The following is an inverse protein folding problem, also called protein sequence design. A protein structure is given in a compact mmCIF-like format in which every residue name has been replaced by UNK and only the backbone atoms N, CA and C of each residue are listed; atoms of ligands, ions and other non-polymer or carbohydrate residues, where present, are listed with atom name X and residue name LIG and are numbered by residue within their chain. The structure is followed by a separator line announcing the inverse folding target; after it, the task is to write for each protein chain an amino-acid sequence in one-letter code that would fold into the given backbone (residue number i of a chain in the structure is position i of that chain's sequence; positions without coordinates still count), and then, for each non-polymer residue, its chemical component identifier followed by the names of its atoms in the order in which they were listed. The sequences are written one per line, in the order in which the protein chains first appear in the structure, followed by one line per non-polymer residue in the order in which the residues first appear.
data_IF_246064848999
#
_entry.id   IF_246064848999
#
_cell.length_a   1.000
_cell.length_b   1.000
_cell.length_c   1.000
_cell.angle_alpha   90.00
_cell.angle_beta   90.00
_cell.angle_gamma   90.00
#
_symmetry.space_group_name_H-M   'P 1'
#
loop_
_entity.id
_entity.type
_entity.pdbx_description
1 polymer ?
#
# COMPACT_ATOMS: atom_id res chain seq x y z
N UNK A 1 33.17 -20.68 -10.55
CA UNK A 1 32.06 -20.11 -9.90
C UNK A 1 30.75 -20.80 -10.72
N UNK A 2 29.83 -21.17 -10.38
CA UNK A 2 28.76 -21.40 -11.07
C UNK A 2 28.21 -20.92 -12.30
N UNK A 3 27.81 -21.46 -13.09
CA UNK A 3 27.24 -20.73 -14.23
C UNK A 3 26.23 -19.99 -14.14
N UNK A 4 26.52 -17.87 -14.08
CA UNK A 4 25.48 -17.17 -13.92
C UNK A 4 23.97 -17.62 -14.66
N UNK A 5 22.98 -17.59 -14.11
CA UNK A 5 21.66 -17.58 -14.63
C UNK A 5 20.76 -16.58 -14.33
N UNK A 6 19.76 -16.46 -14.80
CA UNK A 6 18.45 -15.20 -14.83
C UNK A 6 18.32 -15.35 -13.27
N UNK A 7 18.04 -16.09 -12.86
CA UNK A 7 17.44 -16.49 -11.17
C UNK A 7 18.73 -16.02 -10.28
N UNK A 8 20.02 -16.22 -10.87
CA UNK A 8 21.39 -15.73 -9.94
C UNK A 8 21.24 -14.23 -9.93
N UNK A 9 21.03 -13.71 -10.86
CA UNK A 9 20.72 -12.51 -11.41
C UNK A 9 19.82 -11.74 -10.43
N UNK A 10 18.75 -12.22 -10.27
CA UNK A 10 17.19 -11.74 -10.07
C UNK A 10 17.56 -11.87 -8.82
N UNK A 11 18.16 -12.65 -7.73
CA UNK A 11 18.77 -13.19 -6.22
C UNK A 11 19.61 -12.12 -6.25
N UNK A 12 20.19 -11.50 -6.97
CA UNK A 12 21.54 -10.70 -6.66
C UNK A 12 20.88 -9.41 -6.42
N UNK A 13 19.92 -8.59 -7.34
CA UNK A 13 19.24 -7.47 -7.75
C UNK A 13 18.44 -7.38 -6.76
N UNK A 14 17.45 -8.15 -6.33
CA UNK A 14 16.45 -8.39 -4.95
C UNK A 14 17.31 -8.24 -3.67
N UNK A 15 18.62 -8.93 -3.89
CA UNK A 15 18.97 -9.11 -2.23
C UNK A 15 19.73 -7.90 -2.08
N UNK A 16 20.37 -6.98 -3.10
CA UNK A 16 20.92 -5.57 -2.89
C UNK A 16 19.41 -4.80 -2.62
N UNK A 17 18.42 -4.66 -3.13
CA UNK A 17 17.05 -3.43 -2.72
C UNK A 17 16.96 -4.15 -1.43
N UNK A 18 16.44 -5.70 -0.85
CA UNK A 18 16.35 -5.39 0.26
C UNK A 18 17.02 -5.53 1.74
N UNK A 19 18.22 -5.05 1.28
CA UNK A 19 19.31 -4.50 2.03
C UNK A 19 19.60 -2.83 1.90
N UNK A 20 19.01 -2.02 1.27
CA UNK A 20 18.83 -0.77 1.16
C UNK A 20 20.03 -0.23 0.02
N UNK A 21 20.39 -1.38 -0.29
CA UNK A 21 21.19 -1.00 -1.95
C UNK A 21 21.16 -0.78 -3.10
N UNK A 22 20.05 -0.23 -3.33
CA UNK A 22 19.11 0.50 -4.40
C UNK A 22 19.94 0.19 -5.72
N UNK A 23 21.03 1.39 -6.00
CA UNK A 23 22.23 1.21 -6.42
C UNK A 23 22.99 0.51 -7.18
N UNK A 24 23.45 -0.14 -5.82
CA UNK A 24 23.95 -1.99 -6.32
C UNK A 24 23.14 -2.87 -7.21
N UNK A 25 21.86 -2.69 -6.82
CA UNK A 25 20.90 -3.67 -7.54
C UNK A 25 20.81 -3.06 -9.10
N UNK A 26 20.50 -1.62 -9.42
CA UNK A 26 20.55 -1.23 -10.51
C UNK A 26 21.84 -1.51 -11.72
N UNK A 27 23.20 -1.29 -10.71
CA UNK A 27 24.39 -1.83 -11.07
C UNK A 27 24.54 -3.52 -11.52
N UNK A 28 23.61 -4.33 -10.73
CA UNK A 28 24.10 -5.72 -11.24
C UNK A 28 22.52 -6.24 -12.10
N UNK A 29 21.50 -5.49 -12.56
CA UNK A 29 20.78 -5.50 -13.97
C UNK A 29 21.46 -4.93 -15.36
N UNK A 30 21.84 -3.66 -14.88
CA UNK A 30 22.94 -3.23 -15.97
C UNK A 30 24.30 -4.22 -16.56
N UNK A 31 24.36 -5.10 -15.66
CA UNK A 31 25.41 -6.35 -15.67
C UNK A 31 24.68 -7.74 -16.36
N UNK A 32 23.80 -8.08 -15.82
CA UNK A 32 22.86 -8.51 -16.62
C UNK A 32 22.63 -9.00 -18.13
N UNK A 33 21.96 -7.37 -18.29
CA UNK A 33 22.00 -7.28 -19.69
C UNK A 33 23.08 -7.18 -20.94
N UNK A 34 24.28 -6.48 -20.49
CA UNK A 34 25.76 -6.69 -20.79
C UNK A 34 26.31 -8.17 -21.18
N UNK A 35 25.63 -9.37 -20.41
CA UNK A 35 26.08 -10.46 -20.13
C UNK A 35 24.64 -11.10 -21.15
N UNK A 36 24.03 -10.65 -21.63
CA UNK A 36 23.08 -11.01 -22.68
C UNK A 36 21.93 -12.10 -22.14
N UNK A 37 21.94 -11.20 -20.77
CA UNK A 37 20.64 -12.19 -20.43
C UNK A 37 19.12 -10.81 -20.39
N UNK A 38 18.13 -11.71 -20.37
CA UNK A 38 16.67 -10.84 -20.57
C UNK A 38 15.80 -10.69 -19.41
N UNK A 39 15.86 -9.71 -18.88
CA UNK A 39 14.94 -8.71 -17.88
C UNK A 39 13.85 -10.33 -18.22
N UNK A 40 13.22 -10.71 -16.42
CA UNK A 40 11.91 -11.28 -16.37
C UNK A 40 11.05 -10.47 -15.56
N UNK A 41 10.01 -10.98 -15.67
CA UNK A 41 9.20 -10.06 -14.06
C UNK A 41 9.64 -9.76 -13.12
N UNK A 42 10.51 -10.91 -12.47
CA UNK A 42 11.12 -10.70 -11.15
C UNK A 42 11.70 -9.37 -11.28
N UNK A 43 12.68 -9.76 -12.47
CA UNK A 43 14.03 -8.44 -12.73
C UNK A 43 12.81 -7.29 -12.50
N UNK A 44 11.98 -6.98 -13.15
CA UNK A 44 11.58 -5.95 -13.29
C UNK A 44 10.74 -5.08 -11.38
N UNK A 45 9.44 -6.32 -10.92
CA UNK A 45 9.78 -6.23 -9.58
C UNK A 45 10.92 -5.62 -8.63
N UNK A 46 12.34 -6.12 -8.90
CA UNK A 46 13.56 -5.96 -7.85
C UNK A 46 13.72 -4.59 -8.58
N UNK A 47 13.21 -4.18 -9.85
CA UNK A 47 13.82 -2.96 -10.42
C UNK A 47 12.95 -1.75 -9.68
N UNK A 48 11.83 -1.86 -9.52
CA UNK A 48 10.92 -1.13 -9.15
C UNK A 48 11.17 -1.21 -7.48
N UNK A 49 11.15 -1.88 -6.77
CA UNK A 49 11.82 -2.13 -5.22
C UNK A 49 13.43 -1.34 -5.08
N UNK A 50 14.46 -1.74 -6.31
CA UNK A 50 15.70 -1.02 -6.17
C UNK A 50 15.60 0.41 -6.34
N UNK A 51 14.58 0.96 -6.97
CA UNK A 51 14.63 2.00 -7.15
C UNK A 51 14.03 2.98 -5.85
N UNK A 52 12.92 2.26 -5.36
CA UNK A 52 12.12 2.89 -4.00
C UNK A 52 13.14 3.30 -3.10
N UNK A 53 14.72 2.23 -2.94
CA UNK A 53 15.61 2.90 -2.10
C UNK A 53 16.50 3.59 -2.18
N UNK A 54 16.32 4.23 -4.07
CA UNK A 54 17.35 5.64 -4.08
C UNK A 54 16.24 6.36 -4.29
N UNK A 55 16.41 7.88 -3.28
CA UNK A 55 15.63 9.06 -3.89
C UNK A 55 15.42 9.88 -4.61
N UNK A 56 15.96 9.19 -5.96
CA UNK A 56 15.64 9.91 -6.95
C UNK A 56 14.68 9.57 -8.14
N UNK A 57 13.54 10.17 -8.15
CA UNK A 57 12.52 10.06 -8.88
C UNK A 57 12.16 9.52 -10.68
N UNK A 58 13.51 10.89 -11.26
CA UNK A 58 13.63 10.05 -12.28
C UNK A 58 14.04 8.84 -12.74
N UNK A 59 14.98 8.35 -12.07
CA UNK A 59 15.40 6.90 -12.49
C UNK A 59 13.62 5.85 -12.26
N UNK A 60 12.52 6.34 -11.68
CA UNK A 60 11.61 5.24 -11.14
C UNK A 60 10.84 5.98 -13.11
N UNK A 61 10.57 6.79 -13.42
CA UNK A 61 10.59 7.52 -15.10
C UNK A 61 10.68 6.43 -15.96
N UNK A 62 12.16 6.58 -15.42
CA UNK A 62 13.25 5.27 -16.62
C UNK A 62 12.84 3.65 -16.53
N UNK A 63 12.46 3.39 -15.44
CA UNK A 63 12.38 2.20 -15.37
C UNK A 63 11.09 1.79 -15.32
N UNK A 64 9.98 2.79 -15.65
CA UNK A 64 8.63 2.57 -15.94
C UNK A 64 8.59 2.43 -17.74
N UNK A 65 9.31 3.27 -18.24
CA UNK A 65 9.83 3.55 -19.85
C UNK A 65 10.22 1.92 -20.13
N UNK A 66 11.25 1.54 -19.28
CA UNK A 66 11.62 0.32 -19.32
C UNK A 66 10.83 -0.75 -19.23
N UNK A 67 10.16 -0.72 -18.80
CA UNK A 67 9.18 -2.26 -18.65
C UNK A 67 8.11 -1.46 -19.31
N UNK A 68 7.33 -0.47 -19.88
CA UNK A 68 6.55 -0.63 -20.77
C UNK A 68 7.26 -1.36 -22.14
N UNK A 69 8.22 -0.27 -22.71
CA UNK A 69 9.41 -1.26 -23.77
C UNK A 69 9.60 -2.76 -23.82
N UNK A 70 9.57 -2.94 -22.53
CA UNK A 70 9.60 -4.34 -22.54
C UNK A 70 8.25 -5.16 -22.45
N UNK A 71 7.09 -4.57 -22.24
CA UNK A 71 5.51 -5.61 -22.58
C UNK A 71 5.48 -5.90 -21.38
N UNK A 72 6.17 -5.43 -19.94
CA UNK A 72 5.92 -6.04 -19.42
C UNK A 72 4.68 -5.34 -18.16
N UNK A 73 4.25 -4.25 -18.68
CA UNK A 73 3.29 -3.19 -18.06
C UNK A 73 1.20 -3.72 -18.10
N UNK A 74 1.55 -4.77 -18.83
CA UNK A 74 0.74 -5.83 -18.82
C UNK A 74 0.12 -6.77 -17.34
N UNK A 75 0.61 -6.83 -16.91
CA UNK A 75 0.96 -7.76 -15.47
C UNK A 75 0.89 -6.47 -14.05
N UNK A 76 -0.35 -7.00 -13.74
CA UNK A 76 -1.19 -6.51 -12.34
C UNK A 76 0.12 -6.34 -11.26
N UNK A 77 0.80 -7.18 -11.11
CA UNK A 77 1.97 -7.09 -10.28
C UNK A 77 3.23 -5.91 -10.00
N UNK A 78 3.17 -5.92 -11.58
CA UNK A 78 4.41 -5.06 -11.78
C UNK A 78 3.77 -3.66 -12.13
N UNK A 79 2.61 -3.42 -12.33
CA UNK A 79 1.48 -2.27 -12.03
C UNK A 79 1.61 -1.54 -10.37
N UNK A 80 0.91 -2.60 -10.11
CA UNK A 80 0.93 -2.20 -8.57
C UNK A 80 2.33 -1.86 -7.34
N UNK A 81 3.88 -2.91 -8.38
CA UNK A 81 5.01 -2.63 -7.78
C UNK A 81 5.56 -1.10 -8.47
N UNK A 82 5.14 -0.62 -9.67
CA UNK A 82 5.65 0.78 -9.99
C UNK A 82 4.46 2.08 -9.03
N UNK A 83 3.17 1.52 -8.50
CA UNK A 83 2.37 2.46 -7.49
C UNK A 83 3.25 2.49 -6.45
N UNK A 84 3.70 1.74 -5.68
CA UNK A 84 4.15 1.27 -4.31
C UNK A 84 6.00 1.90 -4.52
N UNK A 85 6.32 2.16 -5.63
CA UNK A 85 7.43 2.62 -6.22
C UNK A 85 7.39 4.25 -5.75
N UNK A 86 6.11 4.66 -6.82
CA UNK A 86 5.77 6.20 -6.75
C UNK A 86 5.29 6.71 -5.48
N UNK A 87 4.59 5.55 -4.67
CA UNK A 87 3.99 6.00 -3.14
C UNK A 87 5.35 6.61 -2.61
N UNK A 88 6.34 6.02 -2.69
CA UNK A 88 7.41 5.60 -1.28
C UNK A 88 8.52 7.06 -2.09
N UNK A 89 8.61 7.40 -3.21
CA UNK A 89 8.95 8.31 -3.56
C UNK A 89 8.26 9.17 -3.69
N UNK A 90 6.86 9.46 -3.03
CA UNK A 90 6.15 10.75 -2.68
C UNK A 90 5.93 11.26 -4.08
N UNK A 91 6.00 10.83 -5.05
CA UNK A 91 5.25 10.74 -6.43
C UNK A 91 3.63 11.08 -6.98
N UNK A 92 3.14 11.55 -6.10
CA UNK A 92 1.72 10.84 -5.84
C UNK A 92 0.61 11.15 -7.28
N UNK A 93 1.32 11.94 -8.21
CA UNK A 93 0.51 12.64 -9.11
C UNK A 93 1.06 11.18 -9.93
N UNK A 94 2.12 10.71 -10.28
CA UNK A 94 2.89 9.61 -11.50
C UNK A 94 1.78 8.59 -10.60
N UNK A 95 1.66 7.84 -8.98
CA UNK A 95 1.31 7.14 -9.06
C UNK A 95 -0.41 7.12 -9.50
N UNK A 96 -1.09 8.11 -9.00
CA UNK A 96 -2.62 8.39 -9.42
C UNK A 96 -2.50 7.59 -11.40
N UNK A 97 -1.59 8.35 -11.66
CA UNK A 97 -1.47 8.07 -12.81
C UNK A 97 -1.45 6.86 -13.35
N UNK A 98 -0.61 5.99 -13.51
CA UNK A 98 -0.42 4.75 -13.15
C UNK A 98 -1.87 3.97 -12.85
N UNK A 99 -2.06 4.31 -11.48
CA UNK A 99 -3.47 3.88 -10.60
C UNK A 99 -4.77 4.07 -11.90
N UNK A 100 -5.07 5.42 -12.16
CA UNK A 100 -6.43 6.11 -12.95
C UNK A 100 -6.59 5.19 -14.46
N UNK A 101 -5.45 5.66 -15.10
CA UNK A 101 -5.36 5.81 -16.40
C UNK A 101 -4.97 3.71 -17.31
N UNK A 102 -3.91 3.36 -16.20
CA UNK A 102 -3.36 2.28 -16.92
C UNK A 102 -3.96 0.71 -15.90
N UNK A 103 -4.16 0.75 -15.11
CA UNK A 103 -4.79 -0.45 -14.25
C UNK A 103 -6.24 -0.39 -14.81
N UNK A 104 -6.68 -1.40 -15.74
CA UNK A 104 -8.07 -1.44 -16.02
C UNK A 104 -8.73 -2.53 -14.61
N UNK A 105 -7.87 -2.65 -14.36
CA UNK A 105 -8.62 -4.09 -12.48
C UNK A 105 -7.68 -3.79 -11.79
N UNK A 106 -8.33 -3.55 -10.53
CA UNK A 106 -7.58 -2.94 -9.45
C UNK A 106 -7.89 -4.27 -7.88
N UNK A 107 -6.83 -4.25 -7.29
CA UNK A 107 -7.61 -5.58 -6.53
C UNK A 107 -7.10 -4.49 -4.78
N UNK A 108 -7.45 -5.03 -3.79
CA UNK A 108 -7.30 -4.82 -2.83
C UNK A 108 -6.00 -4.05 -2.12
N UNK A 109 -4.88 -4.92 -2.29
CA UNK A 109 -3.38 -4.34 -2.24
C UNK A 109 -3.37 -2.60 -2.64
N UNK A 110 -3.71 -2.55 -4.52
CA UNK A 110 -3.56 -1.69 -5.52
C UNK A 110 -4.37 -0.04 -4.69
N UNK A 111 -5.93 -0.61 -3.94
CA UNK A 111 -6.51 0.73 -3.48
C UNK A 111 -5.68 0.93 -1.75
N UNK A 112 -5.46 0.00 -1.36
CA UNK A 112 -4.86 0.27 -0.03
C UNK A 112 -3.86 1.01 -0.20
N UNK A 113 -3.05 1.00 -0.91
CA UNK A 113 -1.57 1.73 -1.55
C UNK A 113 -1.93 3.38 -1.62
N UNK A 114 -2.93 3.36 -2.63
CA UNK A 114 -3.00 4.52 -3.40
C UNK A 114 -4.19 5.63 -1.82
N UNK A 115 -4.74 4.50 -1.05
CA UNK A 115 -5.08 4.96 -0.03
C UNK A 115 -4.52 5.77 0.85
N UNK A 116 -3.56 4.78 1.11
CA UNK A 116 -2.46 4.98 2.41
C UNK A 116 -1.45 6.23 2.02
N UNK A 117 -0.86 6.17 0.34
CA UNK A 117 -0.23 7.21 -0.17
C UNK A 117 -0.67 8.49 -0.30
N UNK A 118 -2.13 8.62 -0.42
CA UNK A 118 -2.55 9.82 -0.25
C UNK A 118 -2.58 10.61 1.29
N UNK A 119 -2.95 9.56 1.80
CA UNK A 119 -3.34 9.75 3.63
C UNK A 119 -1.91 10.59 3.94
N UNK A 120 -1.07 9.89 3.58
CA UNK A 120 0.56 9.53 4.00
C UNK A 120 1.58 11.36 3.60
N UNK A 121 1.03 11.69 2.37
CA UNK A 121 1.46 12.57 1.62
C UNK A 121 0.72 13.96 1.84
N UNK A 122 -0.58 13.87 2.97
CA UNK A 122 -1.36 14.76 2.83
C UNK A 122 -2.42 15.54 2.50
N UNK A 123 -2.90 14.89 1.29
CA UNK A 123 -3.58 14.58 0.26
C UNK A 123 -5.26 14.11 1.09
N UNK A 124 -5.75 14.24 1.86
CA UNK A 124 -6.76 13.40 2.35
C UNK A 124 -8.31 13.80 1.86
N UNK A 125 -8.18 14.63 0.91
CA UNK A 125 -9.19 14.53 -0.05
C UNK A 125 -9.20 13.88 -0.99
N UNK A 126 -8.20 13.41 -2.01
CA UNK A 126 -7.68 12.65 -2.83
C UNK A 126 -8.02 11.34 -2.29
N UNK A 127 -7.20 10.69 -0.98
CA UNK A 127 -7.60 9.67 -0.40
C UNK A 127 -8.87 9.63 -0.48
N UNK A 128 -10.09 10.52 -0.14
CA UNK A 128 -11.51 10.06 0.09
C UNK A 128 -12.13 9.69 -1.06
N UNK A 129 -11.76 10.67 -2.45
CA UNK A 129 -11.89 10.35 -3.79
C UNK A 129 -11.99 9.02 -3.95
N UNK A 130 -10.69 8.75 -3.46
CA UNK A 130 -9.91 7.33 -3.98
C UNK A 130 -11.07 6.28 -3.28
N UNK A 131 -11.39 6.15 -2.05
CA UNK A 131 -12.34 5.52 -1.32
C UNK A 131 -13.58 5.18 -1.67
N UNK A 132 -14.22 6.87 -1.97
CA UNK A 132 -15.61 6.83 -2.39
C UNK A 132 -15.27 5.76 -3.96
N UNK A 133 -14.57 5.96 -4.94
CA UNK A 133 -14.79 4.95 -6.09
C UNK A 133 -14.48 3.52 -5.55
N UNK A 134 -13.88 3.19 -4.62
CA UNK A 134 -13.79 1.83 -3.79
C UNK A 134 -14.87 1.11 -3.50
N UNK A 135 -15.67 2.15 -2.58
CA UNK A 135 -16.78 1.67 -1.89
C UNK A 135 -17.98 1.60 -3.08
N UNK A 136 -17.88 1.98 -4.29
CA UNK A 136 -18.62 1.62 -5.49
C UNK A 136 -18.42 0.16 -5.99
N UNK A 137 -17.49 -0.38 -5.92
CA UNK A 137 -17.41 -1.50 -6.48
C UNK A 137 -17.14 -2.54 -5.64
N UNK A 138 -18.63 -3.40 -5.62
CA UNK A 138 -19.14 -3.88 -4.88
C UNK A 138 -18.46 -5.62 -4.17
N UNK A 139 -17.62 -5.91 -5.61
CA UNK A 139 -16.88 -7.05 -5.25
C UNK A 139 -15.39 -7.00 -4.27
N UNK A 140 -15.11 -5.45 -3.98
CA UNK A 140 -14.26 -5.52 -3.48
C UNK A 140 -13.95 -4.96 -1.69
N UNK A 141 -13.59 -6.53 -1.31
CA UNK A 141 -13.41 -6.10 0.55
C UNK A 141 -12.47 -5.98 0.81
N UNK A 142 -11.88 -5.02 1.53
CA UNK A 142 -11.05 -4.60 2.43
C UNK A 142 -10.69 -5.36 3.31
N UNK A 143 -9.67 -6.15 3.65
CA UNK A 143 -8.92 -6.87 5.17
C UNK A 143 -8.51 -5.89 5.84
N UNK A 144 -8.90 -6.77 6.93
CA UNK A 144 -8.91 -5.42 8.68
C UNK A 144 -7.13 -5.25 8.51
N UNK A 145 -6.59 -5.66 7.98
CA UNK A 145 -5.15 -5.24 7.91
C UNK A 145 -5.04 -4.05 7.32
N UNK A 146 -5.15 -3.75 5.70
CA UNK A 146 -5.74 -2.19 5.04
C UNK A 146 -6.18 -1.67 5.62
N UNK A 147 -7.55 -1.88 6.58
CA UNK A 147 -8.58 -1.01 7.49
C UNK A 147 -7.08 -0.27 8.32
N UNK A 148 -6.91 -1.23 9.16
CA UNK A 148 -5.83 -0.59 10.05
C UNK A 148 -4.57 0.61 9.85
N UNK A 149 -3.97 0.04 8.91
CA UNK A 149 -3.44 0.96 8.26
C UNK A 149 -3.73 2.25 7.80
N UNK A 150 -4.84 2.00 6.66
CA UNK A 150 -5.63 3.57 6.61
C UNK A 150 -6.25 4.50 8.06
N UNK A 151 -6.21 3.85 9.04
CA UNK A 151 -7.17 4.16 10.70
C UNK A 151 -5.53 4.88 11.13
N UNK A 152 -4.35 4.10 11.31
CA UNK A 152 -3.41 4.29 11.76
C UNK A 152 -2.97 5.68 11.15
N UNK A 153 -3.07 5.47 9.44
CA UNK A 153 -2.51 6.72 8.81
C UNK A 153 -3.41 8.34 9.12
N UNK A 154 -4.27 7.94 9.40
CA UNK A 154 -5.82 9.18 9.97
C UNK A 154 -5.33 9.54 10.81
N UNK A 155 -4.57 9.07 12.16
CA UNK A 155 -4.29 9.20 13.41
C UNK A 155 -3.03 9.88 12.95
N UNK A 156 -1.77 9.34 12.48
CA UNK A 156 -0.70 10.14 12.63
C UNK A 156 -0.63 11.44 12.24
N UNK A 157 -1.75 11.83 11.02
CA UNK A 157 -1.93 13.05 9.86
C UNK A 157 -3.08 13.73 10.74
N UNK A 158 -3.66 13.32 11.54
CA UNK A 158 -4.93 14.22 12.02
C UNK A 158 -6.21 14.31 11.30
N UNK A 159 -6.03 13.86 10.22
CA UNK A 159 -6.89 13.40 9.21
C UNK A 159 -8.62 13.00 9.92
N UNK A 160 -9.10 13.39 11.05
CA UNK A 160 -10.11 13.45 12.11
C UNK A 160 -11.54 12.88 10.77
N UNK A 161 -11.87 13.70 9.79
CA UNK A 161 -13.07 13.53 8.36
C UNK A 161 -12.47 11.91 7.89
N UNK A 162 -11.58 11.74 7.24
CA UNK A 162 -10.94 10.44 6.57
C UNK A 162 -11.47 9.50 7.45
N UNK A 163 -10.77 9.28 8.93
CA UNK A 163 -11.04 8.18 10.18
C UNK A 163 -12.22 7.86 10.51
N UNK A 164 -13.22 9.06 10.54
CA UNK A 164 -14.74 9.06 10.43
C UNK A 164 -15.38 7.50 9.35
N UNK A 165 -14.99 8.03 8.06
CA UNK A 165 -15.51 7.39 6.94
C UNK A 165 -15.11 6.24 6.90
N UNK A 166 -13.43 5.77 7.23
CA UNK A 166 -12.90 4.28 7.56
C UNK A 166 -13.66 3.80 8.58
N UNK A 167 -13.94 4.49 9.96
CA UNK A 167 -14.72 3.44 10.95
C UNK A 167 -15.71 3.47 10.58
N UNK A 168 -16.95 4.01 9.90
CA UNK A 168 -18.35 4.03 9.05
C UNK A 168 -18.19 2.78 8.58
N UNK A 169 -16.87 2.32 7.03
CA UNK A 169 -16.89 1.85 6.41
C UNK A 169 -16.53 0.33 7.59
N UNK A 170 -15.72 0.42 8.12
CA UNK A 170 -15.19 -0.79 9.13
C UNK A 170 -16.75 -1.49 9.36
N UNK A 171 -17.42 -0.30 10.33
CA UNK A 171 -18.74 -1.22 11.04
C UNK A 171 -19.15 -1.46 9.27
N UNK A 172 -18.99 -0.97 8.65
CA UNK A 172 -20.24 -1.52 7.30
C UNK A 172 -19.62 -3.19 6.79
N UNK A 173 -18.51 -3.29 7.13
CA UNK A 173 -17.78 -4.46 6.23
C UNK A 173 -17.80 -5.31 7.26
N UNK A 174 -18.57 -5.38 8.77
CA UNK A 174 -18.41 -6.38 9.75
C UNK A 174 -16.74 -6.54 10.68
N UNK A 175 -16.36 -5.84 10.43
CA UNK A 175 -14.65 -5.26 11.51
C UNK A 175 -15.02 -4.50 12.81
N UNK A 176 -16.25 -4.75 13.06
CA UNK A 176 -16.49 -3.51 14.20
C UNK A 176 -16.08 -4.30 15.46
N UNK A 177 -15.80 -5.29 15.76
CA UNK A 177 -16.17 -6.22 16.52
C UNK A 177 -13.97 -6.63 16.97
N UNK A 178 -13.19 -6.81 15.76
CA UNK A 178 -11.88 -6.45 15.83
C UNK A 178 -10.83 -5.44 16.74
N UNK A 179 -10.38 -6.03 17.20
CA UNK A 179 -9.87 -5.28 19.05
C UNK A 179 -8.65 -4.52 18.50
N UNK A 180 -8.00 -5.03 17.47
CA UNK A 180 -6.84 -4.35 16.89
C UNK A 180 -6.93 -3.20 16.62
N UNK A 181 -8.75 -2.92 15.16
CA UNK A 181 -8.88 -2.15 14.71
C UNK A 181 -9.53 -0.97 15.84
N UNK A 182 -10.37 -1.79 16.78
CA UNK A 182 -10.60 -1.47 17.78
C UNK A 182 -9.80 0.05 18.75
N UNK A 183 -8.52 -0.49 18.71
CA UNK A 183 -7.81 0.16 19.28
C UNK A 183 -7.58 1.54 18.28
N UNK A 184 -7.23 1.16 17.82
CA UNK A 184 -6.12 2.12 16.38
C UNK A 184 -7.69 3.36 16.36
N UNK A 185 -8.59 3.04 15.91
CA UNK A 185 -9.62 3.63 16.28
C UNK A 185 -9.67 4.86 17.43
N UNK A 186 -9.89 4.23 18.06
CA UNK A 186 -9.73 4.90 19.86
C UNK A 186 -8.52 5.98 19.57
N UNK A 187 -7.42 5.31 19.52
CA UNK A 187 -6.23 5.87 19.06
C UNK A 187 -5.96 7.20 17.95
N UNK A 188 -7.29 6.95 16.90
CA UNK A 188 -7.32 8.15 16.06
C UNK A 188 -8.58 9.17 16.35
N UNK A 189 -8.99 8.91 16.94
CA UNK A 189 -9.86 10.16 17.80
C UNK A 189 -9.52 10.64 18.95
N UNK A 190 -8.67 10.19 19.58
CA UNK A 190 -7.41 10.86 20.29
C UNK A 190 -6.27 11.70 20.14
N UNK A 191 -5.73 11.07 18.94
CA UNK A 191 -4.86 12.22 18.28
C UNK A 191 -5.43 13.13 16.89
N UNK A 192 -6.84 13.06 16.80
CA UNK A 192 -7.26 14.09 15.88
C UNK A 192 -8.07 14.86 17.27
N UNK A 193 -7.57 14.78 18.13
CA UNK A 193 -8.59 16.06 19.57
C UNK A 193 -10.02 15.51 20.00
N UNK A 194 -10.73 14.63 18.95
CA UNK A 194 -11.95 14.54 19.57
C UNK A 194 -11.87 13.48 20.80
N UNK A 195 -11.44 13.61 21.72
CA UNK A 195 -11.22 13.26 23.11
C UNK A 195 -13.09 12.20 23.49
N UNK A 196 -14.21 12.67 23.41
CA UNK A 196 -15.78 12.37 23.94
C UNK A 196 -15.71 11.25 22.31
N UNK A 197 -15.37 11.05 21.67
CA UNK A 197 -15.93 10.20 20.55
C UNK A 197 -14.98 8.71 20.55
N UNK A 198 -13.31 8.79 21.75
CA UNK A 198 -12.30 7.75 21.50
C UNK A 198 -13.18 7.23 22.76
N UNK A 199 -13.73 8.17 23.61
CA UNK A 199 -14.62 7.03 25.07
C UNK A 199 -15.53 6.73 24.91
N UNK A 200 -16.26 7.66 24.20
CA UNK A 200 -17.89 6.76 23.77
C UNK A 200 -17.30 5.30 23.26
N UNK A 201 -16.59 5.40 22.14
CA UNK A 201 -16.28 4.11 21.17
C UNK A 201 -15.87 2.96 22.15
N UNK A 202 -14.76 3.21 23.27
CA UNK A 202 -14.12 2.61 23.95
C UNK A 202 -14.62 2.02 25.07
N UNK A 203 -15.96 2.60 25.57
CA UNK A 203 -17.25 2.23 26.34
C UNK A 203 -17.93 1.73 25.70
N UNK A 204 -18.02 1.37 24.65
CA UNK A 204 -19.17 0.76 24.08
C UNK A 204 -18.21 -0.95 23.49
N UNK A 205 -16.95 -0.55 23.58
CA UNK A 205 -16.07 -1.75 23.31
C UNK A 205 -16.07 -3.09 24.44
N UNK A 206 -16.40 -2.16 25.79
CA UNK A 206 -16.65 -2.61 26.91
C UNK A 206 -18.17 -3.76 27.31
N UNK A 207 -18.73 -2.92 26.66
CA UNK A 207 -20.22 -3.74 26.74
C UNK A 207 -20.19 -4.76 26.14
N UNK A 208 -19.69 -4.49 24.39
CA UNK A 208 -19.68 -6.00 24.10
C UNK A 208 -18.59 -6.99 24.65
N UNK A 209 -17.73 -6.84 24.53
CA UNK A 209 -16.41 -8.04 25.13
C UNK A 209 -17.41 -8.74 26.97
N UNK A 210 -18.25 -7.85 27.36
CA UNK A 210 -18.77 -8.85 28.71
C UNK A 210 -20.33 -9.15 28.04
N UNK A 211 -20.75 -8.84 26.84
CA UNK A 211 -21.92 -9.64 26.77
C UNK A 211 -21.43 -10.99 25.62
N UNK A 212 -20.19 -10.97 25.42
CA UNK A 212 -19.98 -12.24 24.67
C UNK A 212 -19.93 -13.33 25.92
N UNK A 213 -19.36 -13.29 26.66
CA UNK A 213 -19.06 -14.79 27.59
C UNK A 213 -20.87 -14.52 28.85
N UNK A 214 -21.90 -13.94 28.44
CA UNK A 214 -22.78 -14.41 28.94
C UNK A 214 -23.40 -15.17 27.55
N UNK A 215 -23.69 -14.84 26.45
CA UNK A 215 -23.81 -15.70 25.68
C UNK A 215 -23.09 -17.30 25.16
N UNK A 216 -22.39 -17.38 25.76
CA UNK A 216 -21.85 -18.76 25.71
C UNK A 216 -22.33 -19.25 26.75
N UNK A 217 -23.34 -18.90 27.69
CA UNK A 217 -23.42 -19.48 29.24
C UNK A 217 -24.95 -20.08 29.23
N UNK A 218 -25.69 -20.08 27.81
CA UNK A 218 -27.17 -20.65 27.54
C UNK A 218 -27.05 -21.33 26.75
#
# INVERSE_FOLDING_TARGET
MPEKNVFSWNAMISGYSDNGLGEEGIVQFKRMHRNGFFADLVTMMSLTASCSRIEWPQLGSMIRSFIIRSGFDNYLLVKTALLEMYVKLKCTEDAYRVFSEEMPVKDVVTWTLMLSGFSDAGFGNKAMEILDQMIKIDEISLDSVALLGMISSCSKSGAMQQGRRIHAFTIKVGFEDDIFLGSAIIDMYSNCGNLDSAKLYFEGLKERDVGDWTKLTQ
#
